data_IF_667084101945
#
_entry.id   IF_667084101945
#
_cell.length_a   1.000
_cell.length_b   1.000
_cell.length_c   1.000
_cell.angle_alpha   90.00
_cell.angle_beta   90.00
_cell.angle_gamma   90.00
#
_symmetry.space_group_name_H-M   'P 1'
#
loop_
_entity.id
_entity.type
_entity.pdbx_description
1 polymer ?
#
# COMPACT_ATOMS: atom_id res chain seq x y z
N UNK A 1 -3.59 -6.86 -5.46
CA UNK A 1 -3.72 -5.59 -5.15
C UNK A 1 -5.16 -5.55 -5.61
N UNK A 2 -6.44 -5.30 -5.60
CA UNK A 2 -7.88 -4.56 -6.34
C UNK A 2 -7.94 -3.37 -6.39
N UNK A 3 -8.56 -3.33 -7.59
CA UNK A 3 -8.60 -1.97 -7.80
C UNK A 3 -10.06 -1.78 -7.37
N UNK A 4 -10.53 -0.67 -7.20
CA UNK A 4 -11.77 -0.42 -5.81
C UNK A 4 -12.82 0.68 -6.97
N UNK A 5 -11.87 0.39 -8.28
CA UNK A 5 -13.13 1.17 -9.17
C UNK A 5 -13.45 0.09 -9.90
N UNK A 6 -12.48 -0.69 -10.85
CA UNK A 6 -12.76 -1.58 -11.86
C UNK A 6 -13.07 -2.76 -11.31
N UNK A 7 -12.25 -3.18 -9.99
CA UNK A 7 -12.68 -4.51 -9.13
C UNK A 7 -11.43 -5.73 -9.96
N UNK A 8 -10.52 -4.82 -10.90
CA UNK A 8 -9.48 -5.91 -11.87
C UNK A 8 -8.37 -6.06 -10.29
N UNK A 9 -7.86 -7.58 -10.38
CA UNK A 9 -7.07 -8.01 -9.39
C UNK A 9 -5.55 -8.00 -10.31
N UNK A 10 -4.55 -6.89 -9.54
CA UNK A 10 -3.15 -6.88 -10.21
C UNK A 10 -1.97 -7.19 -9.32
N UNK A 11 -1.00 -7.48 -9.51
CA UNK A 11 0.26 -7.48 -8.58
C UNK A 11 0.88 -5.68 -8.28
N UNK A 12 1.50 -5.34 -7.34
CA UNK A 12 2.13 -4.28 -7.18
C UNK A 12 3.08 -4.13 -8.29
N UNK A 13 3.76 -4.89 -8.48
CA UNK A 13 4.67 -4.78 -9.64
C UNK A 13 3.67 -4.25 -11.03
N UNK A 14 2.82 -4.96 -11.14
CA UNK A 14 1.88 -4.32 -12.50
C UNK A 14 1.78 -3.03 -12.14
N UNK A 15 0.68 -2.48 -11.34
CA UNK A 15 0.71 -1.65 -10.44
C UNK A 15 1.71 -0.09 -10.45
N UNK A 16 3.41 -0.59 -10.41
CA UNK A 16 4.70 0.19 -10.51
C UNK A 16 5.12 0.96 -12.06
N UNK A 17 4.69 -0.74 -12.83
CA UNK A 17 4.68 -0.46 -14.30
C UNK A 17 4.89 0.77 -15.12
N UNK A 18 3.01 0.53 -14.81
CA UNK A 18 2.45 2.15 -15.28
C UNK A 18 2.78 3.20 -14.73
N UNK A 19 2.63 3.37 -13.62
CA UNK A 19 3.78 4.47 -12.93
C UNK A 19 5.16 4.80 -13.61
N UNK A 20 5.79 3.69 -13.82
CA UNK A 20 7.16 4.32 -14.51
C UNK A 20 7.79 5.16 -15.94
N UNK A 21 6.46 4.81 -16.54
CA UNK A 21 6.21 5.98 -17.52
C UNK A 21 5.49 6.74 -17.22
N UNK A 22 5.00 7.41 -16.00
CA UNK A 22 5.14 8.83 -15.76
C UNK A 22 5.88 9.68 -14.99
N UNK A 23 6.61 10.69 -16.02
CA UNK A 23 7.31 11.15 -15.96
C UNK A 23 7.65 12.40 -14.56
N UNK A 24 6.73 12.02 -13.71
CA UNK A 24 6.65 12.84 -11.92
C UNK A 24 7.72 12.36 -11.64
N UNK A 25 9.06 12.62 -11.34
CA UNK A 25 10.03 12.21 -10.46
C UNK A 25 9.87 11.89 -9.40
N UNK A 26 10.28 10.66 -9.08
CA UNK A 26 11.03 9.91 -7.80
C UNK A 26 10.13 10.33 -6.40
N UNK A 27 9.08 10.72 -6.67
CA UNK A 27 7.94 10.99 -5.24
C UNK A 27 6.29 10.28 -5.46
N UNK A 28 6.22 9.98 -6.28
CA UNK A 28 5.22 9.63 -6.56
C UNK A 28 4.24 8.34 -5.35
N UNK A 29 3.92 8.77 -4.30
CA UNK A 29 3.15 7.54 -3.71
C UNK A 29 1.53 6.93 -4.07
N UNK A 30 1.44 7.42 -5.48
CA UNK A 30 0.29 6.49 -6.07
C UNK A 30 0.54 5.74 -6.85
N UNK A 31 -0.44 4.47 -7.26
CA UNK A 31 -0.31 3.63 -7.90
C UNK A 31 -1.41 3.96 -8.64
N UNK A 32 -1.24 3.11 -10.39
CA UNK A 32 -2.15 3.61 -11.16
C UNK A 32 -3.10 2.39 -11.71
N UNK A 33 -4.19 1.84 -11.67
CA UNK A 33 -4.71 0.44 -12.13
C UNK A 33 -4.47 0.48 -13.41
N UNK A 34 -3.95 -1.16 -14.04
CA UNK A 34 -3.33 -1.25 -15.02
C UNK A 34 -4.24 -1.25 -16.41
N UNK A 35 -6.05 -1.44 -15.86
CA UNK A 35 -6.54 -1.33 -16.80
C UNK A 35 -7.92 -0.70 -16.57
N UNK A 36 -8.18 0.16 -15.81
CA UNK A 36 -9.27 1.53 -15.85
C UNK A 36 -8.27 2.70 -15.83
N UNK A 37 -7.20 2.65 -15.31
CA UNK A 37 -6.44 4.10 -15.02
C UNK A 37 -6.65 4.85 -13.72
N UNK A 38 -7.34 4.18 -12.92
CA UNK A 38 -7.85 4.74 -11.42
C UNK A 38 -6.45 4.85 -10.48
N UNK A 39 -6.44 6.17 -9.93
CA UNK A 39 -4.91 6.41 -9.13
C UNK A 39 -5.79 6.10 -7.90
N UNK A 40 -4.95 4.93 -7.28
CA UNK A 40 -5.02 4.73 -5.80
C UNK A 40 -3.70 5.43 -4.77
N UNK A 41 -3.84 5.82 -3.56
CA UNK A 41 -2.72 6.40 -3.03
C UNK A 41 -2.50 4.68 -2.63
N UNK A 42 -0.63 4.66 -2.72
CA UNK A 42 0.18 3.27 -2.04
C UNK A 42 0.40 3.70 -0.45
N UNK A 43 0.01 2.81 0.13
CA UNK A 43 0.24 2.77 1.65
C UNK A 43 1.57 3.38 1.81
N UNK A 44 1.57 4.50 3.03
CA UNK A 44 2.76 4.99 2.94
C UNK A 44 3.58 4.28 4.09
N UNK A 45 4.74 3.93 3.84
CA UNK A 45 5.87 3.21 4.88
C UNK A 45 5.66 3.30 6.33
N UNK A 46 5.30 4.87 6.91
CA UNK A 46 4.62 4.90 8.24
C UNK A 46 3.82 4.38 8.68
N UNK A 47 3.13 3.92 8.27
CA UNK A 47 1.33 3.44 8.57
C UNK A 47 1.69 1.84 8.54
N UNK A 48 2.80 0.95 7.60
CA UNK A 48 2.97 -0.18 8.08
C UNK A 48 3.97 -0.17 9.22
N UNK A 49 4.57 0.86 9.67
CA UNK A 49 5.61 0.78 10.37
C UNK A 49 4.54 0.74 12.20
N UNK A 50 3.89 1.48 11.94
CA UNK A 50 2.55 1.85 12.89
C UNK A 50 1.82 0.38 13.60
N UNK A 51 1.39 0.00 11.99
CA UNK A 51 0.98 -1.29 12.42
C UNK A 51 1.63 -2.06 13.26
N UNK A 52 2.85 -2.85 12.76
CA UNK A 52 4.18 -3.28 13.37
C UNK A 52 4.13 -2.99 14.95
N UNK A 53 4.36 -1.75 14.99
CA UNK A 53 4.55 -1.05 16.17
C UNK A 53 3.13 -1.23 17.04
N UNK A 54 2.12 -1.33 16.76
CA UNK A 54 1.02 -1.55 17.89
C UNK A 54 0.78 -3.06 17.62
N UNK A 55 0.89 -4.01 17.12
CA UNK A 55 1.07 -5.33 17.43
C UNK A 55 1.69 -6.05 18.56
N UNK A 56 3.13 -5.25 18.54
CA UNK A 56 3.87 -5.88 19.30
C UNK A 56 3.65 -5.41 20.73
N UNK A 57 2.97 -3.76 20.67
CA UNK A 57 2.56 -3.35 22.03
C UNK A 57 1.28 -4.24 22.60
N UNK A 58 0.44 -5.12 21.73
CA UNK A 58 -0.79 -5.67 21.99
C UNK A 58 -0.55 -6.95 22.98
N UNK A 59 0.82 -7.55 21.89
CA UNK A 59 1.63 -8.71 22.84
C UNK A 59 2.40 -8.14 24.23
N UNK A 60 2.93 -7.13 24.18
CA UNK A 60 3.18 -6.70 25.63
C UNK A 60 2.44 -6.70 26.64
N UNK A 61 0.71 -6.68 26.50
CA UNK A 61 0.26 -5.65 27.09
C UNK A 61 -0.97 -7.34 27.92
N UNK A 62 -0.84 -8.24 27.15
CA UNK A 62 -0.83 -10.15 27.23
C UNK A 62 -0.45 -10.74 28.43
N UNK A 63 1.01 -10.43 28.18
CA UNK A 63 2.13 -10.67 29.06
C UNK A 63 2.00 -10.47 30.51
N UNK A 64 1.60 -9.36 30.68
CA UNK A 64 1.44 -8.62 32.51
C UNK A 64 0.28 -9.13 32.71
N UNK A 65 -0.67 -10.23 32.57
CA UNK A 65 -1.52 -10.39 33.04
C UNK A 65 -1.95 -11.40 33.42
N UNK A 66 -0.55 -12.39 33.23
CA UNK A 66 -0.54 -13.91 34.03
C UNK A 66 0.44 -13.97 35.13
#
# INVERSE_FOLDING_TARGET
MKCAFCGYTYEQEEAAQVCRGCGLFSGCHLTKCPRCGYEQPQEPAVVQWLRRWRARRATEADTRKR
#
